data_IF_090666956299
#
_entry.id   IF_090666956299
#
_cell.length_a   1.000
_cell.length_b   1.000
_cell.length_c   1.000
_cell.angle_alpha   90.00
_cell.angle_beta   90.00
_cell.angle_gamma   90.00
#
_symmetry.space_group_name_H-M   'P 1'
#
loop_
_entity.id
_entity.type
_entity.pdbx_description
1 polymer ?
#
# COMPACT_ATOMS: atom_id res chain seq x y z
N UNK A 1 8.35 -19.62 6.67
CA UNK A 1 7.88 -18.66 5.51
C UNK A 1 7.90 -16.86 5.46
N UNK A 2 8.70 -16.95 4.73
CA UNK A 2 8.78 -15.53 4.47
C UNK A 2 7.42 -14.98 3.64
N UNK A 3 7.04 -13.33 4.96
CA UNK A 3 5.72 -12.36 5.12
C UNK A 3 5.89 -11.41 3.70
N UNK A 4 5.52 -11.77 2.27
CA UNK A 4 5.22 -11.04 1.82
C UNK A 4 4.58 -9.47 2.05
N UNK A 5 5.24 -8.39 1.98
CA UNK A 5 5.31 -7.34 2.44
C UNK A 5 4.28 -6.66 1.42
N UNK A 6 3.87 -7.10 0.11
CA UNK A 6 2.76 -6.40 -0.69
C UNK A 6 2.17 -7.64 -1.55
N UNK A 7 0.75 -7.70 -1.05
CA UNK A 7 -0.26 -8.20 -1.95
C UNK A 7 0.02 -7.53 -3.67
N UNK A 8 -0.60 -7.81 -4.81
CA UNK A 8 -0.84 -7.54 -5.83
C UNK A 8 -2.70 -6.98 -5.64
N UNK A 9 -2.95 -5.56 -6.58
CA UNK A 9 -3.98 -5.26 -6.47
C UNK A 9 -5.38 -6.31 -6.02
N UNK A 10 -5.09 -7.09 -7.36
CA UNK A 10 -6.29 -8.15 -7.05
C UNK A 10 -6.80 -9.10 -5.91
N UNK A 11 -5.88 -9.20 -5.59
CA UNK A 11 -5.54 -10.33 -4.04
C UNK A 11 -5.73 -9.68 -2.79
N UNK A 12 -5.74 -8.35 -2.93
CA UNK A 12 -5.67 -7.43 -2.17
C UNK A 12 -7.47 -7.04 -1.80
N UNK A 13 -7.77 -6.87 -3.22
CA UNK A 13 -9.03 -6.77 -2.96
C UNK A 13 -9.67 -7.77 -2.84
N UNK A 14 -9.90 -8.76 -3.32
CA UNK A 14 -9.95 -10.00 -2.86
C UNK A 14 -9.69 -10.92 -1.80
N UNK A 15 -9.26 -10.02 -0.81
CA UNK A 15 -8.61 -10.50 0.43
C UNK A 15 -8.21 -11.97 0.65
N UNK A 16 -7.64 -11.83 -0.36
CA UNK A 16 -7.03 -14.14 -0.71
C UNK A 16 -5.42 -13.58 -0.86
N UNK A 17 -4.63 -14.73 -0.38
CA UNK A 17 -3.60 -14.72 0.08
C UNK A 17 -2.72 -14.61 -1.92
N UNK A 18 -2.05 -13.87 -1.56
CA UNK A 18 -1.02 -13.25 -2.54
C UNK A 18 0.22 -13.74 -2.67
N UNK A 19 0.84 -14.81 -3.81
CA UNK A 19 2.19 -15.35 -3.94
C UNK A 19 3.42 -14.51 -4.43
N UNK A 20 3.10 -13.66 -4.73
CA UNK A 20 3.49 -12.62 -4.92
C UNK A 20 5.15 -13.08 -5.94
N UNK A 21 4.78 -13.89 -6.61
CA UNK A 21 5.45 -14.09 -7.95
C UNK A 21 5.00 -12.94 -9.32
N UNK A 22 6.31 -12.37 -9.24
CA UNK A 22 6.06 -11.43 -10.79
C UNK A 22 6.89 -11.96 -11.72
N UNK A 23 6.33 -11.50 -13.30
CA UNK A 23 5.17 -10.07 -13.11
C UNK A 23 3.79 -10.69 -12.83
N UNK A 24 3.39 -11.93 -12.68
CA UNK A 24 2.13 -12.11 -12.20
C UNK A 24 2.15 -13.30 -10.91
N UNK A 25 0.65 -12.81 -10.36
CA UNK A 25 0.54 -13.62 -9.27
C UNK A 25 0.20 -14.97 -9.67
N UNK A 26 0.26 -16.28 -9.00
CA UNK A 26 -0.28 -17.31 -9.38
C UNK A 26 -2.04 -17.40 -9.22
N UNK A 27 -2.27 -17.00 -8.54
CA UNK A 27 -4.02 -16.71 -8.27
C UNK A 27 -4.17 -15.77 -9.58
N UNK A 28 -3.80 -15.12 -9.88
CA UNK A 28 -3.69 -13.91 -11.34
C UNK A 28 -4.13 -14.88 -12.58
N UNK A 29 -2.60 -15.54 -12.39
CA UNK A 29 -2.79 -16.30 -13.87
C UNK A 29 -4.18 -17.17 -13.75
N UNK A 30 -4.32 -18.17 -12.97
CA UNK A 30 -5.30 -18.62 -13.04
C UNK A 30 -6.27 -18.01 -13.18
N UNK A 31 -6.66 -17.09 -12.72
CA UNK A 31 -8.14 -16.26 -12.89
C UNK A 31 -8.11 -15.56 -14.13
N UNK A 32 -7.00 -15.69 -15.13
CA UNK A 32 -6.97 -14.80 -15.93
C UNK A 32 -7.13 -12.92 -15.76
N UNK A 33 -6.44 -12.69 -14.86
CA UNK A 33 -6.78 -10.98 -14.02
C UNK A 33 -5.34 -10.35 -14.19
N UNK A 34 -5.68 -9.39 -14.62
CA UNK A 34 -4.63 -8.26 -14.93
C UNK A 34 -3.74 -8.18 -13.41
N UNK A 35 -2.82 -9.07 -12.94
CA UNK A 35 -1.84 -8.62 -11.92
C UNK A 35 -1.31 -7.12 -11.91
N UNK A 36 -1.55 -6.35 -11.02
CA UNK A 36 -0.80 -4.77 -11.06
C UNK A 36 -0.58 -4.81 -9.60
N UNK A 37 0.95 -4.43 -9.35
CA UNK A 37 1.57 -4.03 -7.72
C UNK A 37 1.52 -3.32 -7.73
N UNK A 38 0.91 -2.42 -6.68
CA UNK A 38 0.81 -1.01 -6.20
C UNK A 38 2.92 -0.77 -6.19
N UNK A 39 3.29 0.27 -7.62
CA UNK A 39 4.20 1.41 -7.64
C UNK A 39 4.57 1.67 -6.04
N UNK A 40 5.25 1.82 -5.18
CA UNK A 40 5.49 2.36 -3.78
C UNK A 40 4.82 3.95 -4.17
N UNK A 41 3.78 4.25 -4.74
CA UNK A 41 3.38 5.60 -5.02
C UNK A 41 3.52 6.45 -3.35
N UNK A 42 3.96 7.15 -3.57
CA UNK A 42 4.46 8.61 -2.53
C UNK A 42 3.78 8.05 -0.88
N UNK A 43 4.40 8.36 0.08
CA UNK A 43 4.36 8.33 1.21
C UNK A 43 2.81 8.77 1.26
N UNK A 44 1.36 8.38 2.26
CA UNK A 44 0.30 9.12 2.38
C UNK A 44 1.12 9.87 3.17
N UNK A 45 0.62 11.57 2.43
CA UNK A 45 0.72 13.18 3.25
C UNK A 45 0.88 12.52 4.56
N UNK A 46 1.26 13.79 5.14
CA UNK A 46 1.25 14.00 6.68
C UNK A 46 -0.10 13.58 6.91
N UNK A 47 -0.19 12.86 8.23
CA UNK A 47 -0.96 12.37 8.49
C UNK A 47 -2.36 13.34 9.04
N UNK A 48 -3.40 13.66 8.48
CA UNK A 48 -4.57 14.25 8.79
C UNK A 48 -4.35 14.65 10.77
N UNK A 49 -3.88 16.03 10.60
CA UNK A 49 -4.31 16.97 12.19
C UNK A 49 -2.37 16.98 12.35
N UNK A 50 -1.71 16.71 11.34
CA UNK A 50 0.23 16.81 11.74
C UNK A 50 0.64 17.91 11.26
N UNK A 51 0.17 18.51 10.62
CA UNK A 51 0.17 20.25 10.05
C UNK A 51 -0.49 21.00 11.11
N UNK A 52 -1.44 20.59 11.40
CA UNK A 52 -2.13 21.67 12.60
C UNK A 52 -1.46 21.21 14.05
N UNK A 53 -1.10 20.42 14.16
CA UNK A 53 -0.09 20.24 15.34
C UNK A 53 1.03 20.95 15.31
N UNK A 54 2.08 21.29 14.10
CA UNK A 54 2.93 22.01 13.64
C UNK A 54 2.89 23.58 14.14
N UNK A 55 1.30 24.06 13.40
CA UNK A 55 1.19 24.82 13.43
C UNK A 55 0.64 25.75 15.04
N UNK A 56 0.24 24.61 15.90
CA UNK A 56 -0.02 25.02 17.23
C UNK A 56 1.10 25.14 17.88
N UNK A 57 2.31 24.33 17.46
CA UNK A 57 3.39 24.27 18.07
C UNK A 57 4.31 25.55 18.05
N UNK A 58 4.33 25.79 16.82
CA UNK A 58 4.75 27.34 16.24
C UNK A 58 4.05 28.50 17.20
N UNK A 59 3.03 28.53 16.90
CA UNK A 59 2.35 29.86 17.89
C UNK A 59 2.64 30.03 19.16
N UNK A 60 2.87 28.92 20.10
CA UNK A 60 3.46 28.74 21.17
C UNK A 60 4.90 29.33 21.67
N UNK A 61 5.54 29.86 20.55
CA UNK A 61 6.47 30.13 20.74
C UNK A 61 6.95 31.76 20.25
N UNK A 62 5.97 31.81 18.99
CA UNK A 62 5.88 33.53 18.77
C UNK A 62 5.48 33.94 19.77
#
# INVERSE_FOLDING_TARGET
RKRLSQACINCHHKKIKCDGTRPHCNNCIKNHLPCSFPLKTNKRGPRQGYIEKLEQRLERIE
#
